data_IF_937887391237
#
_entry.id   IF_937887391237
#
_cell.length_a   1.000
_cell.length_b   1.000
_cell.length_c   1.000
_cell.angle_alpha   90.00
_cell.angle_beta   90.00
_cell.angle_gamma   90.00
#
_symmetry.space_group_name_H-M   'P 1'
#
loop_
_entity.id
_entity.type
_entity.pdbx_description
1 polymer ?
#
# COMPACT_ATOMS: atom_id res chain seq x y z
N UNK A 1 -10.70 -8.88 14.37
CA UNK A 1 -11.14 -7.66 13.99
C UNK A 1 -9.69 -7.15 13.77
N UNK A 2 -9.76 -6.07 13.05
CA UNK A 2 -8.64 -5.64 12.37
C UNK A 2 -8.18 -4.18 12.56
N UNK A 3 -6.95 -4.45 13.38
CA UNK A 3 -6.58 -3.16 14.17
C UNK A 3 -5.32 -2.34 13.15
N UNK A 4 -5.80 -3.11 12.05
CA UNK A 4 -4.27 -2.06 11.00
C UNK A 4 -4.13 -1.07 11.13
N UNK A 5 -3.33 -0.31 10.61
CA UNK A 5 -2.89 1.38 11.06
C UNK A 5 -2.49 1.86 9.41
N UNK A 6 -3.04 2.72 9.51
CA UNK A 6 -2.32 3.07 8.02
C UNK A 6 -0.71 3.17 8.13
N UNK A 7 0.01 2.91 7.63
CA UNK A 7 1.48 2.89 7.25
C UNK A 7 1.91 3.96 7.18
N UNK A 8 3.11 4.48 8.20
CA UNK A 8 4.43 5.10 7.23
C UNK A 8 4.79 5.05 6.12
N UNK A 9 5.32 6.44 5.17
CA UNK A 9 5.80 6.29 4.24
C UNK A 9 6.49 5.35 3.75
N UNK A 10 7.44 5.26 4.57
CA UNK A 10 8.97 4.29 4.38
C UNK A 10 8.40 2.82 4.63
N UNK A 11 7.52 2.47 5.56
CA UNK A 11 7.30 1.02 5.33
C UNK A 11 6.40 0.70 4.72
N UNK A 12 5.52 1.68 4.29
CA UNK A 12 4.73 1.58 2.56
C UNK A 12 5.14 1.09 1.95
N UNK A 13 6.68 1.72 1.34
CA UNK A 13 7.10 1.35 -0.08
C UNK A 13 7.66 0.16 0.20
N UNK A 14 8.15 -0.54 1.18
CA UNK A 14 8.56 -1.62 1.79
C UNK A 14 7.82 -3.01 1.50
N UNK A 15 6.10 -2.70 1.39
CA UNK A 15 4.99 -3.50 1.81
C UNK A 15 4.79 -2.99 0.01
N UNK A 16 4.92 -2.24 -0.85
CA UNK A 16 4.83 -1.98 -2.20
C UNK A 16 5.74 -2.78 -2.74
N UNK A 17 7.27 -2.62 -3.03
CA UNK A 17 8.14 -3.74 -3.28
C UNK A 17 7.55 -5.12 -3.00
N UNK A 18 7.13 -5.56 -1.64
CA UNK A 18 7.20 -7.35 -1.39
C UNK A 18 5.99 -7.51 -2.57
N UNK A 19 4.81 -6.63 -2.14
CA UNK A 19 3.47 -7.05 -3.29
C UNK A 19 3.59 -7.24 -4.34
N UNK A 20 4.43 -6.22 -5.48
CA UNK A 20 4.97 -6.07 -6.65
C UNK A 20 5.66 -7.56 -6.91
N UNK A 21 6.49 -7.80 -6.13
CA UNK A 21 7.57 -9.31 -6.74
C UNK A 21 6.15 -9.99 -6.73
N UNK A 22 5.33 -10.35 -5.57
CA UNK A 22 4.19 -11.45 -5.38
C UNK A 22 5.11 -12.45 -4.84
N UNK A 23 4.07 -13.05 -3.68
CA UNK A 23 4.22 -14.51 -2.78
C UNK A 23 5.49 -13.65 -1.84
N UNK A 24 6.11 -15.25 -1.75
CA UNK A 24 6.89 -14.74 -0.41
C UNK A 24 7.99 -14.51 -1.52
N UNK A 25 8.98 -13.20 -0.46
CA UNK A 25 9.70 -12.47 -1.47
C UNK A 25 11.23 -12.63 -0.21
N UNK A 26 12.58 -13.03 -0.97
CA UNK A 26 13.41 -13.08 -0.42
C UNK A 26 14.23 -11.90 0.16
N UNK A 27 14.83 -11.73 1.15
CA UNK A 27 15.64 -10.49 1.39
C UNK A 27 16.73 -10.23 0.58
N UNK A 28 16.83 -11.32 -0.55
CA UNK A 28 18.24 -10.02 -2.25
C UNK A 28 17.22 -9.83 -2.90
N UNK A 29 15.62 -10.28 -2.97
CA UNK A 29 15.22 -9.44 -4.20
C UNK A 29 14.51 -8.16 -3.39
N UNK A 30 14.44 -8.02 -2.49
CA UNK A 30 13.81 -7.06 -1.47
C UNK A 30 14.67 -6.12 -1.22
N UNK A 31 16.13 -6.33 -1.14
CA UNK A 31 17.03 -5.53 -1.24
C UNK A 31 16.93 -5.17 -2.80
N UNK A 32 17.06 -5.32 -3.69
CA UNK A 32 16.88 -5.09 -4.95
C UNK A 32 16.03 -4.11 -5.27
N UNK A 33 14.71 -4.42 -4.87
CA UNK A 33 13.36 -3.62 -5.44
C UNK A 33 13.43 -2.28 -4.56
N UNK A 34 14.50 -2.27 -3.60
CA UNK A 34 14.43 -1.22 -2.47
C UNK A 34 15.50 -0.51 -2.72
N UNK A 35 16.81 -0.85 -3.78
CA UNK A 35 17.98 -0.35 -4.04
C UNK A 35 17.86 1.47 -4.25
N UNK A 36 17.05 2.00 -4.89
CA UNK A 36 16.66 3.37 -4.94
C UNK A 36 17.01 4.06 -4.22
N UNK A 37 16.52 3.88 -2.89
CA UNK A 37 15.74 4.59 -1.45
C UNK A 37 16.73 4.68 -1.04
N UNK A 38 18.24 4.49 -1.40
CA UNK A 38 19.51 4.11 -0.54
C UNK A 38 19.32 4.12 0.82
N UNK A 39 18.50 3.00 1.20
CA UNK A 39 18.69 2.88 2.43
C UNK A 39 19.76 1.74 3.14
N UNK A 40 20.04 2.21 4.16
CA UNK A 40 21.16 0.92 4.69
C UNK A 40 20.33 -0.21 5.15
N UNK A 41 20.92 -1.95 5.44
CA UNK A 41 20.58 -2.85 5.77
C UNK A 41 20.16 -2.39 7.42
N UNK A 42 20.51 -2.11 7.74
CA UNK A 42 19.94 -1.67 9.44
C UNK A 42 18.15 -0.74 9.01
N UNK A 43 18.23 -0.10 8.48
CA UNK A 43 17.01 0.83 8.24
C UNK A 43 16.29 -0.27 7.40
N UNK A 44 16.42 -1.10 6.90
CA UNK A 44 15.57 -1.78 6.13
C UNK A 44 15.33 -3.45 7.14
N UNK A 45 16.04 -3.58 7.53
CA UNK A 45 15.73 -4.33 8.99
C UNK A 45 14.59 -3.57 10.09
N UNK A 46 14.41 -2.49 10.51
CA UNK A 46 14.23 -1.54 11.28
C UNK A 46 12.47 -1.78 10.82
N UNK A 47 12.59 -1.67 9.09
CA UNK A 47 11.05 -1.81 8.66
C UNK A 47 10.63 -2.83 8.44
N UNK A 48 11.23 -3.76 8.23
CA UNK A 48 10.70 -5.74 8.54
C UNK A 48 10.39 -5.96 9.45
N UNK A 49 11.10 -5.55 10.71
CA UNK A 49 10.90 -5.75 11.97
C UNK A 49 9.30 -5.31 12.34
N UNK A 50 9.59 -3.76 12.10
CA UNK A 50 7.65 -2.87 12.20
C UNK A 50 7.09 -3.77 11.63
N UNK A 51 6.78 -4.36 10.36
CA UNK A 51 6.28 -4.60 9.48
C UNK A 51 5.58 -6.00 10.14
N UNK A 52 6.49 -6.71 10.71
CA UNK A 52 6.09 -8.29 11.44
C UNK A 52 5.68 -7.92 12.39
N UNK A 53 5.50 -6.81 13.20
CA UNK A 53 5.43 -6.73 14.91
C UNK A 53 3.87 -6.28 14.40
N UNK A 54 3.26 -5.13 13.74
CA UNK A 54 1.85 -5.24 13.18
C UNK A 54 1.19 -5.84 12.14
N UNK A 55 1.69 -7.12 12.03
CA UNK A 55 1.32 -8.11 11.67
C UNK A 55 0.68 -8.13 9.70
N UNK A 56 1.45 -7.64 9.54
CA UNK A 56 1.55 -6.97 7.72
C UNK A 56 2.41 -8.40 6.96
N UNK A 57 3.22 -8.76 7.58
CA UNK A 57 4.29 -9.87 7.28
C UNK A 57 4.61 -11.04 7.93
N UNK A 58 4.82 -11.83 7.95
CA UNK A 58 5.61 -13.26 8.61
C UNK A 58 6.93 -13.43 8.04
N UNK A 59 8.08 -13.77 8.87
CA UNK A 59 9.01 -13.96 8.04
C UNK A 59 9.82 -15.57 8.72
N UNK A 60 10.45 -16.34 7.61
CA UNK A 60 11.11 -17.51 8.19
C UNK A 60 12.36 -17.08 7.11
N UNK A 61 13.11 -18.37 7.88
CA UNK A 61 14.47 -18.61 7.26
C UNK A 61 14.86 -19.70 6.80
N UNK A 62 15.64 -19.84 5.80
CA UNK A 62 15.93 -21.10 5.12
C UNK A 62 17.36 -20.96 5.02
N UNK A 63 17.96 -21.85 5.22
CA UNK A 63 19.46 -21.99 5.35
C UNK A 63 19.85 -20.34 5.08
N UNK A 64 20.77 -19.17 5.09
CA UNK A 64 21.16 -18.21 5.77
C UNK A 64 20.15 -17.22 4.68
N UNK A 65 18.88 -17.78 4.29
CA UNK A 65 17.88 -16.24 3.88
C UNK A 65 17.28 -16.58 4.57
N UNK A 66 16.86 -15.26 4.60
CA UNK A 66 15.25 -14.39 5.05
C UNK A 66 14.12 -14.51 4.08
N UNK A 67 12.99 -15.11 4.52
CA UNK A 67 12.27 -14.95 3.26
C UNK A 67 10.81 -14.22 4.45
N UNK A 68 10.18 -13.07 3.54
CA UNK A 68 9.33 -12.58 3.93
C UNK A 68 7.83 -12.92 2.86
N UNK A 69 6.79 -13.03 3.73
CA UNK A 69 5.50 -13.26 3.03
C UNK A 69 4.36 -12.09 3.44
N UNK A 70 3.49 -11.49 2.56
CA UNK A 70 2.86 -10.68 3.17
C UNK A 70 1.44 -11.10 3.64
N UNK A 71 1.12 -10.92 5.06
CA UNK A 71 -0.20 -11.21 5.77
C UNK A 71 -1.55 -10.23 5.47
N UNK A 72 -1.45 -9.51 4.61
CA UNK A 72 -2.52 -8.17 4.33
C UNK A 72 -1.87 -8.30 3.03
N UNK A 73 -3.09 -8.48 2.33
CA UNK A 73 -2.89 -7.91 0.61
C UNK A 73 -2.94 -6.28 0.24
N UNK A 74 -2.33 -6.18 -0.92
CA UNK A 74 -2.48 -4.94 -1.36
C UNK A 74 -3.52 -4.31 -1.46
N UNK A 75 -4.67 -5.29 -2.14
CA UNK A 75 -6.11 -4.59 -2.30
C UNK A 75 -7.10 -4.29 -1.40
N UNK A 76 -6.48 -5.31 0.04
CA UNK A 76 -7.12 -4.99 0.82
C UNK A 76 -7.05 -3.94 2.42
N UNK A 77 -5.27 -3.71 2.14
CA UNK A 77 -4.87 -2.31 2.52
C UNK A 77 -5.13 -1.20 1.59
N UNK A 78 -5.27 -1.00 0.88
CA UNK A 78 -5.94 0.01 -0.44
C UNK A 78 -7.39 0.48 0.01
N UNK A 79 -8.14 -0.50 0.60
CA UNK A 79 -9.81 -0.72 1.18
C UNK A 79 -9.54 0.46 2.28
N UNK A 80 -8.43 -0.22 3.00
CA UNK A 80 -8.71 0.80 4.28
C UNK A 80 -8.25 2.09 4.28
N UNK A 81 -7.11 1.77 3.80
CA UNK A 81 -6.06 3.44 3.31
C UNK A 81 -7.16 4.10 2.79
N UNK A 82 -8.01 4.26 1.87
CA UNK A 82 -8.69 4.40 0.74
C UNK A 82 -9.87 5.64 1.87
N UNK A 83 -10.74 4.72 2.83
CA UNK A 83 -11.64 5.59 3.81
C UNK A 83 -10.85 6.21 4.96
N UNK A 84 -9.81 6.06 5.52
CA UNK A 84 -8.95 6.42 6.51
C UNK A 84 -8.48 7.77 5.86
N UNK A 85 -7.82 7.59 4.28
CA UNK A 85 -7.84 9.08 4.00
C UNK A 85 -8.66 9.82 3.53
N UNK A 86 -9.99 9.99 2.96
CA UNK A 86 -10.96 10.08 3.04
C UNK A 86 -11.74 11.34 3.85
N UNK A 87 -11.59 10.38 5.16
CA UNK A 87 -12.35 10.63 6.16
C UNK A 87 -11.10 11.59 7.09
N UNK A 88 -9.76 11.98 6.82
CA UNK A 88 -8.50 12.67 7.56
C UNK A 88 -8.55 13.80 7.02
N UNK A 89 -8.95 13.96 5.56
CA UNK A 89 -8.16 15.21 4.36
C UNK A 89 -9.73 15.39 4.30
N UNK A 90 -10.89 14.69 3.80
CA UNK A 90 -11.87 15.34 3.02
C UNK A 90 -12.92 15.19 3.90
N UNK A 91 -12.73 14.97 5.09
CA UNK A 91 -14.20 14.88 6.02
C UNK A 91 -15.15 14.00 5.71
N UNK A 92 -14.74 12.80 4.88
CA UNK A 92 -15.65 11.62 4.42
C UNK A 92 -16.53 12.06 3.35
N UNK A 93 -16.13 13.34 2.67
CA UNK A 93 -16.53 14.18 1.61
C UNK A 93 -16.44 13.77 0.16
N UNK A 94 -16.69 12.68 -0.15
CA UNK A 94 -16.44 12.02 -1.42
C UNK A 94 -16.10 13.11 -2.67
N UNK A 95 -17.53 14.05 -2.95
CA UNK A 95 -17.35 15.15 -3.57
C UNK A 95 -15.75 15.90 -3.40
N UNK A 96 -15.95 16.49 -2.44
CA UNK A 96 -14.88 17.31 -2.63
C UNK A 96 -13.60 16.21 -2.42
N UNK A 97 -12.99 15.49 -2.26
CA UNK A 97 -11.79 14.57 -2.91
C UNK A 97 -11.79 14.46 -4.20
N UNK A 98 -12.95 14.78 -5.03
CA UNK A 98 -13.04 14.33 -6.55
C UNK A 98 -12.46 15.81 -6.63
N UNK A 99 -13.37 16.72 -6.62
CA UNK A 99 -12.98 18.12 -6.98
C UNK A 99 -11.85 18.34 -6.49
N UNK A 100 -10.97 18.20 -5.51
CA UNK A 100 -9.67 18.63 -5.35
C UNK A 100 -8.51 17.96 -6.94
N UNK A 101 -9.06 17.02 -7.17
CA UNK A 101 -8.22 16.28 -7.96
C UNK A 101 -8.41 16.54 -8.72
N UNK A 102 -9.80 17.46 -9.71
CA UNK A 102 -9.95 18.03 -10.79
C UNK A 102 -9.40 19.15 -10.93
N UNK A 103 -9.59 20.07 -9.43
CA UNK A 103 -8.48 21.21 -9.84
C UNK A 103 -7.12 21.31 -9.99
N UNK A 104 -6.21 20.30 -9.16
CA UNK A 104 -4.85 19.97 -9.53
C UNK A 104 -4.90 19.75 -11.32
N UNK A 105 -5.08 19.12 -11.60
CA UNK A 105 -5.39 18.53 -12.93
C UNK A 105 -6.61 18.07 -13.44
N UNK A 106 -7.57 18.67 -14.25
CA UNK A 106 -8.32 18.30 -14.96
C UNK A 106 -8.61 17.05 -15.14
N UNK A 107 -9.49 15.91 -14.86
CA UNK A 107 -9.63 14.75 -15.31
C UNK A 107 -9.82 14.68 -16.54
N UNK A 108 -9.79 13.72 -17.30
CA UNK A 108 -9.66 13.60 -18.54
C UNK A 108 -10.70 12.53 -19.03
N UNK A 109 -11.54 12.60 -20.19
CA UNK A 109 -13.08 12.43 -20.46
C UNK A 109 -13.06 11.14 -20.15
N UNK A 110 -11.92 10.24 -20.19
CA UNK A 110 -11.96 8.62 -20.25
C UNK A 110 -12.36 8.54 -18.65
N UNK A 111 -11.74 9.03 -17.99
CA UNK A 111 -11.54 9.03 -16.23
C UNK A 111 -12.74 9.28 -16.09
N UNK A 112 -13.44 10.35 -16.39
CA UNK A 112 -14.92 10.53 -16.02
C UNK A 112 -15.85 9.71 -16.59
N UNK A 113 -15.75 9.19 -17.73
CA UNK A 113 -16.89 7.95 -18.38
C UNK A 113 -16.18 6.36 -17.63
N UNK A 114 -15.22 6.09 -17.22
CA UNK A 114 -15.01 5.32 -16.06
C UNK A 114 -15.86 4.89 -14.86
N UNK A 115 -15.59 6.41 -14.02
CA UNK A 115 -16.49 6.54 -12.99
C UNK A 115 -17.83 6.63 -12.94
N UNK A 116 -18.16 7.04 -14.67
CA UNK A 116 -19.75 7.07 -14.29
C UNK A 116 -20.10 5.75 -14.27
N UNK A 117 -19.66 4.44 -15.35
CA UNK A 117 -19.66 3.21 -15.81
C UNK A 117 -19.79 2.61 -14.25
N UNK A 118 -18.41 3.07 -13.45
CA UNK A 118 -18.92 2.41 -11.92
C UNK A 118 -19.79 2.53 -11.29
N UNK A 119 -19.88 4.17 -11.15
CA UNK A 119 -21.19 4.37 -10.22
C UNK A 119 -22.84 3.72 -10.89
N UNK A 120 -23.03 3.82 -12.17
CA UNK A 120 -23.88 3.07 -12.65
C UNK A 120 -24.00 1.62 -12.25
N UNK A 121 -23.03 0.88 -12.24
CA UNK A 121 -22.66 -0.51 -12.11
C UNK A 121 -23.21 -0.67 -10.41
N UNK A 122 -22.84 0.08 -9.96
CA UNK A 122 -23.01 -0.06 -8.28
C UNK A 122 -24.67 0.57 -7.89
N UNK A 123 -24.91 0.92 -8.82
CA UNK A 123 -26.85 2.11 -8.79
C UNK A 123 -27.45 0.85 -8.76
N UNK A 124 -27.11 -0.11 -9.30
CA UNK A 124 -28.33 -1.66 -10.22
C UNK A 124 -28.45 -2.34 -8.96
#
# INVERSE_FOLDING_TARGET
>A
MDDKKRLPDAELAVMQAIWAVGGEVSRGDLDGALASHGWSANTVNTYLTRLCEKGFLSSRREGRNNLYTPRVSKDRYLEFESRSVLKRLYGGSLGSFVAALNAEQPLEQSEIDELRQFLDDMSR
#
